data_IF_085299507777
#
_entry.id   IF_085299507777
#
_cell.length_a   1.000
_cell.length_b   1.000
_cell.length_c   1.000
_cell.angle_alpha   90.00
_cell.angle_beta   90.00
_cell.angle_gamma   90.00
#
_symmetry.space_group_name_H-M   'P 1'
#
loop_
_entity.id
_entity.type
_entity.pdbx_description
1 polymer ?
#
# COMPACT_ATOMS: atom_id res chain seq x y z
N UNK A 1 9.68 -0.89 46.16
CA UNK A 1 9.01 -0.29 45.92
C UNK A 1 9.05 -0.55 44.62
N UNK A 2 9.81 -0.52 44.03
CA UNK A 2 9.95 -0.12 42.72
C UNK A 2 9.33 -0.55 41.02
N UNK A 3 8.15 -1.28 41.77
CA UNK A 3 7.27 -2.56 40.74
C UNK A 3 7.25 -1.61 39.67
N UNK A 4 6.58 -0.16 40.64
CA UNK A 4 6.25 0.87 39.45
C UNK A 4 6.81 0.82 38.37
N UNK A 5 7.77 0.99 38.29
CA UNK A 5 8.78 1.39 37.08
C UNK A 5 8.71 0.12 36.22
N UNK A 6 8.44 -1.29 36.73
CA UNK A 6 8.28 -2.44 35.95
C UNK A 6 6.86 -2.30 35.25
N UNK A 7 6.38 -1.71 35.59
CA UNK A 7 5.07 -1.79 34.85
C UNK A 7 4.91 -0.46 33.90
N UNK A 8 5.61 0.95 33.87
CA UNK A 8 5.83 1.47 32.73
C UNK A 8 6.27 1.18 31.55
N UNK A 9 7.01 -0.05 31.85
CA UNK A 9 8.35 -1.11 30.73
C UNK A 9 6.42 -1.38 29.93
N UNK A 10 5.86 -2.22 30.37
CA UNK A 10 4.73 -2.55 29.53
C UNK A 10 4.35 -1.60 28.87
N UNK A 11 4.05 -0.86 29.77
CA UNK A 11 3.03 0.61 28.58
C UNK A 11 4.11 1.14 27.50
N UNK A 12 5.33 0.94 27.96
CA UNK A 12 6.04 2.01 26.61
C UNK A 12 5.88 1.11 25.80
N UNK A 13 6.30 -0.89 25.63
CA UNK A 13 5.98 -1.87 24.69
C UNK A 13 4.48 -1.33 24.26
N UNK A 14 3.77 -1.16 24.56
CA UNK A 14 2.54 -1.45 24.18
C UNK A 14 2.10 0.27 22.84
N UNK A 15 2.90 0.44 22.57
CA UNK A 15 2.76 2.31 22.14
C UNK A 15 3.48 1.95 20.97
N UNK A 16 2.41 2.16 19.97
CA UNK A 16 2.59 2.48 18.63
C UNK A 16 3.78 3.25 17.95
N UNK A 17 4.37 2.95 16.87
CA UNK A 17 5.32 4.00 16.70
C UNK A 17 4.39 5.00 16.03
N UNK A 18 5.04 6.33 16.44
CA UNK A 18 3.97 7.50 15.90
C UNK A 18 3.74 7.26 13.82
N UNK A 19 2.59 8.06 13.45
CA UNK A 19 2.39 7.82 11.91
C UNK A 19 1.98 9.51 12.19
N UNK A 20 2.01 9.89 10.44
CA UNK A 20 1.54 10.97 10.01
C UNK A 20 0.69 10.88 9.00
N UNK A 21 -0.09 11.76 8.29
CA UNK A 21 -1.04 11.72 7.12
C UNK A 21 0.23 12.41 5.94
N UNK A 22 0.01 11.57 4.90
CA UNK A 22 0.39 12.10 3.72
C UNK A 22 -0.62 12.79 2.82
N UNK A 23 -0.05 13.36 1.97
CA UNK A 23 -1.18 14.12 1.11
C UNK A 23 -0.63 14.12 0.46
N UNK A 24 -0.53 13.40 -0.74
CA UNK A 24 -0.02 13.68 -2.31
C UNK A 24 -1.08 13.47 -3.35
N UNK A 25 -1.46 14.68 -4.10
CA UNK A 25 -2.22 15.08 -5.50
C UNK A 25 -3.58 14.83 -4.55
N UNK A 26 -4.90 14.09 -5.03
CA UNK A 26 -5.89 14.12 -4.61
C UNK A 26 -5.98 12.57 -3.68
N UNK A 27 -5.18 12.49 -3.14
CA UNK A 27 -5.54 11.13 -2.10
C UNK A 27 -4.31 11.90 -1.14
N UNK A 28 -4.71 11.01 0.05
CA UNK A 28 -4.32 11.04 1.79
C UNK A 28 -4.31 9.65 2.51
N UNK A 29 -3.35 9.20 3.15
CA UNK A 29 -2.87 8.34 4.01
C UNK A 29 -2.32 8.64 4.90
N UNK A 30 -2.47 7.37 5.78
CA UNK A 30 -1.94 7.34 7.42
C UNK A 30 -0.57 6.54 7.08
N UNK A 31 0.62 7.47 7.47
CA UNK A 31 1.92 6.43 7.21
C UNK A 31 2.83 6.21 8.38
N UNK A 32 3.69 5.36 8.65
CA UNK A 32 4.68 5.61 9.97
C UNK A 32 5.69 7.19 9.54
N UNK A 33 5.78 7.71 10.76
CA UNK A 33 6.58 9.14 10.46
C UNK A 33 7.59 9.37 10.52
N UNK A 34 8.38 7.80 10.21
CA UNK A 34 10.21 8.17 10.15
C UNK A 34 10.14 7.31 9.12
N UNK A 35 9.18 6.87 7.96
CA UNK A 35 9.50 5.80 6.37
C UNK A 35 9.45 7.74 5.49
N UNK A 36 10.71 7.68 4.99
CA UNK A 36 10.89 8.36 4.07
C UNK A 36 10.10 8.46 3.03
N UNK A 37 9.57 9.52 2.47
CA UNK A 37 8.52 9.77 1.09
C UNK A 37 9.31 10.55 -0.01
N UNK A 38 9.15 9.87 -1.32
CA UNK A 38 9.52 10.66 -2.33
C UNK A 38 8.47 10.13 -3.51
N UNK A 39 8.95 11.21 -4.29
CA UNK A 39 8.20 10.69 -5.49
C UNK A 39 8.64 10.96 -6.56
N UNK A 40 7.96 9.49 -7.47
CA UNK A 40 8.89 8.66 -8.75
C UNK A 40 8.23 9.62 -9.95
N UNK A 41 8.23 10.09 -10.59
CA UNK A 41 8.37 10.65 -11.95
C UNK A 41 8.93 10.37 -13.31
N UNK A 42 9.84 9.30 -12.83
CA UNK A 42 10.30 8.99 -14.22
C UNK A 42 9.50 7.62 -14.61
N UNK A 43 10.17 7.46 -16.19
CA UNK A 43 9.76 6.27 -16.90
C UNK A 43 8.11 6.20 -17.31
N UNK A 44 7.50 5.73 -18.49
CA UNK A 44 6.31 5.52 -18.89
C UNK A 44 5.41 5.31 -17.59
N UNK A 45 4.02 5.96 -17.60
CA UNK A 45 3.37 5.23 -16.67
C UNK A 45 2.77 6.74 -15.64
N UNK A 46 1.91 6.89 -14.89
CA UNK A 46 1.48 7.72 -13.53
C UNK A 46 2.81 7.60 -12.70
N UNK A 47 2.85 8.65 -12.17
CA UNK A 47 3.39 9.20 -11.22
C UNK A 47 3.37 8.83 -10.08
N UNK A 48 3.98 7.92 -9.09
CA UNK A 48 3.85 7.43 -7.83
C UNK A 48 4.97 8.41 -6.89
N UNK A 49 4.12 7.94 -5.74
CA UNK A 49 4.74 7.92 -4.58
C UNK A 49 5.61 7.00 -3.34
N UNK A 50 6.24 6.70 -3.55
CA UNK A 50 7.24 6.02 -2.74
C UNK A 50 7.70 6.09 -0.81
N UNK A 51 7.39 5.61 -0.52
CA UNK A 51 7.61 5.40 1.32
C UNK A 51 8.11 4.46 1.74
N UNK A 52 9.99 4.48 2.18
CA UNK A 52 10.41 3.83 2.08
C UNK A 52 10.66 3.03 3.80
N UNK A 53 10.82 2.38 4.20
CA UNK A 53 11.26 2.33 5.96
C UNK A 53 12.56 2.39 6.08
N UNK A 54 12.90 3.34 6.81
CA UNK A 54 14.58 2.94 7.25
C UNK A 54 14.92 2.40 8.14
N UNK A 55 14.48 0.96 7.94
CA UNK A 55 15.17 0.06 8.73
C UNK A 55 15.48 -1.30 7.24
N UNK A 56 14.52 -1.23 6.06
CA UNK A 56 14.74 -1.82 4.97
C UNK A 56 14.72 -1.45 4.06
N UNK A 57 15.28 -0.54 3.24
CA UNK A 57 14.99 0.18 1.72
C UNK A 57 14.77 -1.12 0.31
N UNK A 58 14.11 -2.08 1.00
CA UNK A 58 13.67 -3.17 0.02
C UNK A 58 12.05 -3.30 1.03
N UNK A 59 11.82 -2.38 1.78
CA UNK A 59 10.29 -2.52 2.68
C UNK A 59 9.67 -1.20 2.01
N UNK A 60 8.43 -0.92 1.18
CA UNK A 60 8.41 0.08 1.10
C UNK A 60 6.58 0.13 0.38
N UNK A 61 5.94 0.95 0.27
CA UNK A 61 4.90 1.02 -0.45
C UNK A 61 4.76 2.27 -1.36
N UNK A 62 4.13 1.71 -1.99
CA UNK A 62 3.72 2.08 -3.70
C UNK A 62 2.46 3.23 -3.96
N UNK A 63 1.68 4.09 -3.81
CA UNK A 63 0.77 4.93 -4.44
C UNK A 63 0.77 5.65 -5.28
N UNK A 64 -0.28 5.22 -5.99
CA UNK A 64 -0.65 6.18 -7.15
C UNK A 64 -1.84 6.18 -7.33
N UNK A 65 -2.63 7.14 -8.17
CA UNK A 65 -4.13 7.80 -7.86
C UNK A 65 -4.20 8.07 -9.66
N UNK A 66 -5.30 7.72 -10.17
CA UNK A 66 -6.16 7.98 -11.21
C UNK A 66 -7.25 8.78 -11.49
N UNK A 67 -7.62 9.75 -12.17
CA UNK A 67 -9.32 10.15 -12.32
C UNK A 67 -9.81 8.98 -13.37
N UNK A 68 -10.40 8.59 -12.78
CA UNK A 68 -11.56 7.86 -13.15
C UNK A 68 -13.12 7.58 -13.17
N UNK A 69 -13.75 8.93 -13.46
CA UNK A 69 -14.82 9.22 -13.63
C UNK A 69 -15.77 8.10 -14.04
N UNK A 70 -16.83 7.61 -12.95
CA UNK A 70 -18.01 6.74 -13.79
C UNK A 70 -17.35 5.22 -13.70
N UNK A 71 -15.66 5.14 -13.54
CA UNK A 71 -15.19 3.61 -13.06
C UNK A 71 -15.77 2.75 -12.21
N UNK A 72 -16.40 1.61 -12.56
CA UNK A 72 -16.62 0.59 -11.47
C UNK A 72 -15.40 -0.44 -10.96
N UNK A 73 -15.43 -0.98 -10.14
CA UNK A 73 -14.71 -2.20 -9.47
C UNK A 73 -14.28 -3.18 -10.53
N UNK A 74 -15.90 -4.00 -10.72
CA UNK A 74 -15.57 -4.96 -11.81
C UNK A 74 -15.54 -4.69 -12.96
N UNK A 75 -15.47 -2.64 -13.36
CA UNK A 75 -14.40 -2.59 -14.87
C UNK A 75 -12.86 -2.39 -14.89
N UNK A 76 -13.16 -1.87 -13.06
CA UNK A 76 -11.32 -1.79 -13.13
C UNK A 76 -10.55 -3.22 -12.97
N UNK A 77 -11.58 -4.20 -12.58
CA UNK A 77 -11.08 -5.97 -12.72
C UNK A 77 -10.84 -6.41 -13.81
N UNK A 78 -11.60 -6.15 -14.95
CA UNK A 78 -11.42 -6.54 -16.48
C UNK A 78 -10.69 -5.84 -16.58
N UNK A 79 -10.21 -4.66 -16.74
CA UNK A 79 -9.13 -3.70 -17.56
C UNK A 79 -7.92 -4.48 -16.85
N UNK A 80 -7.79 -4.79 -15.60
CA UNK A 80 -6.64 -5.10 -15.03
C UNK A 80 -6.36 -6.92 -15.30
N UNK A 81 -7.57 -7.30 -15.37
CA UNK A 81 -7.60 -8.57 -16.09
C UNK A 81 -6.55 -9.20 -17.61
N UNK A 82 -7.11 -7.70 -17.83
CA UNK A 82 -6.47 -8.05 -19.66
C UNK A 82 -5.24 -7.42 -19.70
N UNK A 83 -4.63 -6.80 -18.80
CA UNK A 83 -3.70 -6.06 -18.57
C UNK A 83 -2.41 -7.30 -18.06
N UNK A 84 -2.67 -8.01 -17.44
CA UNK A 84 -2.24 -9.32 -16.94
C UNK A 84 -1.96 -10.45 -17.49
N UNK A 85 -2.88 -10.54 -18.33
CA UNK A 85 -3.24 -11.64 -19.31
C UNK A 85 -2.36 -11.17 -20.37
N UNK A 86 -1.90 -9.69 -20.72
CA UNK A 86 -1.03 -9.61 -22.07
C UNK A 86 0.18 -9.76 -21.71
N UNK A 87 0.66 -9.91 -19.85
CA UNK A 87 2.21 -9.81 -19.18
C UNK A 87 2.58 -11.12 -19.34
N UNK A 88 3.97 -11.26 -19.26
CA UNK A 88 4.69 -12.48 -18.94
C UNK A 88 4.20 -13.20 -17.99
N UNK A 89 4.03 -14.49 -18.69
CA UNK A 89 3.94 -15.40 -17.28
C UNK A 89 4.50 -15.00 -15.63
N UNK A 90 4.22 -15.33 -14.68
CA UNK A 90 4.38 -15.18 -13.00
C UNK A 90 4.88 -13.96 -12.77
N UNK A 91 4.89 -13.22 -13.49
CA UNK A 91 5.03 -11.80 -12.80
C UNK A 91 3.86 -11.05 -12.44
N UNK A 92 2.48 -11.25 -12.69
CA UNK A 92 1.49 -10.88 -11.90
C UNK A 92 0.80 -11.81 -11.24
N UNK A 93 0.46 -12.48 -10.29
CA UNK A 93 -0.23 -13.65 -10.13
C UNK A 93 -1.67 -13.45 -8.68
N UNK A 94 -2.29 -14.18 -8.78
CA UNK A 94 -2.94 -14.30 -7.39
C UNK A 94 -4.04 -13.40 -7.95
N UNK A 95 -4.60 -13.02 -8.70
CA UNK A 95 -5.98 -11.90 -9.22
C UNK A 95 -7.00 -12.15 -9.12
N UNK A 96 -7.49 -11.06 -8.01
CA UNK A 96 -8.72 -11.43 -7.19
C UNK A 96 -9.73 -10.09 -7.43
N UNK A 97 -10.40 -10.13 -8.46
CA UNK A 97 -11.27 -9.58 -9.25
C UNK A 97 -12.20 -9.04 -7.83
N UNK A 98 -12.67 -9.19 -7.24
CA UNK A 98 -13.65 -9.45 -6.05
C UNK A 98 -13.03 -9.48 -4.29
N UNK A 99 -11.65 -8.95 -4.06
CA UNK A 99 -11.05 -8.92 -2.70
C UNK A 99 -11.85 -7.84 -1.89
N UNK A 100 -11.73 -8.40 -0.54
CA UNK A 100 -11.79 -7.39 0.88
C UNK A 100 -10.38 -7.27 1.28
N UNK A 101 -10.10 -5.88 1.12
CA UNK A 101 -8.66 -5.53 1.97
C UNK A 101 -8.96 -4.30 2.97
N UNK A 102 -8.59 -4.45 4.34
CA UNK A 102 -8.98 -3.78 5.62
C UNK A 102 -10.32 -3.62 5.45
N UNK A 103 -11.17 -3.91 5.46
CA UNK A 103 -12.79 -4.06 5.48
C UNK A 103 -13.03 -3.27 4.21
N UNK A 104 -11.98 -3.57 3.07
CA UNK A 104 -12.85 -2.50 1.82
C UNK A 104 -13.08 -3.12 0.69
N UNK A 105 -13.49 -3.09 -0.44
CA UNK A 105 -13.83 -4.13 -1.27
C UNK A 105 -12.65 -3.42 -2.53
N UNK A 106 -12.12 -4.30 -3.06
CA UNK A 106 -10.68 -4.03 -3.58
C UNK A 106 -10.72 -5.55 -5.24
N UNK A 107 -9.61 -4.85 -5.60
CA UNK A 107 -8.94 -5.58 -6.79
C UNK A 107 -7.91 -5.94 -6.41
N UNK A 108 -7.33 -7.32 -5.88
CA UNK A 108 -6.06 -7.59 -5.42
C UNK A 108 -4.96 -8.16 -6.91
N UNK A 109 -3.77 -7.88 -6.55
CA UNK A 109 -2.70 -9.11 -7.03
C UNK A 109 -1.76 -9.04 -6.71
N UNK A 110 -0.75 -10.19 -7.05
CA UNK A 110 0.77 -9.69 -6.27
C UNK A 110 1.67 -9.69 -7.35
N UNK A 111 2.87 -8.71 -7.51
CA UNK A 111 3.75 -8.80 -8.89
C UNK A 111 4.97 -9.32 -7.83
N UNK A 112 5.63 -10.47 -8.84
CA UNK A 112 6.99 -10.98 -8.32
C UNK A 112 8.00 -10.50 -9.59
N UNK A 113 8.93 -9.99 -9.00
CA UNK A 113 10.44 -9.64 -9.66
C UNK A 113 11.18 -10.10 -8.62
N UNK A 114 12.59 -9.87 -9.35
CA UNK A 114 14.10 -10.66 -8.82
C UNK A 114 13.73 -9.79 -7.54
N UNK A 115 14.03 -10.76 -6.23
CA UNK A 115 14.53 -10.34 -5.00
C UNK A 115 13.41 -9.31 -4.52
N UNK A 116 12.22 -9.10 -5.09
CA UNK A 116 11.33 -8.54 -3.96
C UNK A 116 9.79 -9.16 -4.77
N UNK A 117 8.86 -8.71 -4.28
CA UNK A 117 7.56 -9.14 -4.28
C UNK A 117 6.41 -7.32 -3.39
N UNK A 118 5.80 -7.44 -4.84
CA UNK A 118 4.38 -6.60 -4.29
C UNK A 118 3.00 -6.80 -4.45
N UNK A 119 2.63 -6.67 -3.34
CA UNK A 119 1.17 -6.82 -3.35
C UNK A 119 0.12 -5.77 -3.71
N UNK A 120 -0.63 -5.61 -4.36
CA UNK A 120 -1.14 -4.56 -5.29
C UNK A 120 -2.71 -4.37 -4.81
N UNK A 121 -3.33 -3.29 -3.83
CA UNK A 121 -4.30 -3.42 -3.90
C UNK A 121 -5.20 -1.85 -4.06
N UNK A 122 -6.08 -2.10 -5.41
CA UNK A 122 -6.93 -0.99 -6.09
C UNK A 122 -7.90 -1.19 -5.60
N UNK A 123 -8.21 0.02 -5.43
CA UNK A 123 -9.86 0.61 -4.71
C UNK A 123 -10.36 2.16 -5.55
N UNK A 124 -11.44 1.97 -5.44
CA UNK A 124 -12.19 3.07 -5.94
C UNK A 124 -13.05 4.06 -4.96
N UNK A 125 -12.59 5.59 -5.29
CA UNK A 125 -13.29 6.31 -4.06
C UNK A 125 -13.48 7.45 -4.70
N UNK A 126 -14.82 7.24 -4.66
CA UNK A 126 -15.60 8.37 -5.89
C UNK A 126 -14.95 8.23 -7.51
N UNK A 127 -14.76 9.11 -8.32
CA UNK A 127 -14.09 9.39 -9.30
C UNK A 127 -12.61 9.06 -9.29
N UNK A 128 -11.96 8.68 -7.97
CA UNK A 128 -10.54 8.30 -8.43
C UNK A 128 -10.20 6.60 -7.64
N UNK A 129 -9.39 6.09 -8.80
CA UNK A 129 -8.69 5.26 -8.44
C UNK A 129 -7.54 5.08 -7.51
N UNK A 130 -7.68 4.40 -6.73
CA UNK A 130 -5.76 5.02 -6.20
C UNK A 130 -5.80 3.12 -5.88
N UNK A 131 -4.34 3.36 -6.03
CA UNK A 131 -3.22 1.66 -6.22
C UNK A 131 -2.39 2.00 -5.10
N UNK A 132 -2.60 0.65 -3.86
CA UNK A 132 -1.48 1.16 -2.79
C UNK A 132 -1.05 -0.65 -3.17
N UNK A 133 0.58 -0.32 -3.13
CA UNK A 133 1.82 -1.61 -3.42
C UNK A 133 2.16 -2.03 -2.35
N UNK A 134 2.48 -2.81 -1.61
CA UNK A 134 3.03 -3.23 -0.09
C UNK A 134 4.52 -4.21 -0.61
N UNK A 135 5.53 -3.47 -0.93
CA UNK A 135 6.76 -4.05 -1.51
C UNK A 135 7.62 -4.77 -0.49
N UNK A 136 8.19 -5.89 -0.16
CA UNK A 136 9.00 -6.64 0.56
C UNK A 136 9.65 -7.55 -0.35
N UNK A 137 10.86 -7.30 0.18
CA UNK A 137 11.89 -8.48 0.25
C UNK A 137 11.49 -10.23 0.48
N UNK A 138 12.52 -11.29 0.76
CA UNK A 138 12.29 -12.35 1.38
C UNK A 138 12.55 -11.78 2.95
N UNK A 139 11.47 -12.71 3.62
CA UNK A 139 11.45 -12.57 5.54
C UNK A 139 10.81 -11.53 6.18
N UNK A 140 10.74 -10.17 5.27
CA UNK A 140 10.28 -8.90 5.56
C UNK A 140 9.09 -8.84 5.41
N UNK A 141 7.85 -9.56 5.54
CA UNK A 141 6.45 -9.52 5.17
C UNK A 141 5.94 -9.06 6.91
N UNK A 142 6.78 -9.48 7.81
CA UNK A 142 6.03 -9.09 8.92
C UNK A 142 6.28 -7.25 9.25
N UNK A 143 7.07 -7.00 9.01
CA UNK A 143 7.74 -5.28 9.19
C UNK A 143 6.40 -4.78 8.24
N UNK A 144 5.97 -4.95 7.29
CA UNK A 144 5.20 -4.25 5.99
C UNK A 144 3.68 -4.31 6.61
N UNK A 145 3.47 -5.87 7.16
CA UNK A 145 1.93 -6.46 7.43
C UNK A 145 1.12 -5.35 8.07
N UNK A 146 1.48 -4.23 9.14
CA UNK A 146 0.52 -3.75 10.15
C UNK A 146 0.64 -2.07 9.05
N UNK A 147 1.60 -1.55 8.57
CA UNK A 147 2.13 -0.80 7.84
C UNK A 147 1.14 -1.12 6.34
N UNK A 148 0.84 -1.88 5.80
CA UNK A 148 0.28 -2.09 4.46
C UNK A 148 -1.24 -1.75 5.14
N UNK A 149 -1.70 -2.61 6.50
CA UNK A 149 -2.82 -2.48 6.40
C UNK A 149 -3.78 -1.27 7.02
N UNK A 150 -2.64 -0.27 8.02
CA UNK A 150 -3.05 0.77 7.79
C UNK A 150 -3.27 1.66 6.54
N UNK A 151 -2.22 2.00 5.52
CA UNK A 151 -2.26 2.85 4.30
C UNK A 151 -3.45 1.92 3.63
N UNK A 152 -4.07 0.94 3.38
CA UNK A 152 -4.96 0.35 2.67
C UNK A 152 -6.38 0.99 3.37
N UNK A 153 -6.44 0.74 4.81
CA UNK A 153 -7.33 1.41 5.28
C UNK A 153 -7.83 2.68 5.29
N UNK A 154 -6.46 3.82 5.32
CA UNK A 154 -6.95 4.40 5.88
C UNK A 154 -7.15 5.80 4.17
N UNK A 155 -6.22 5.35 3.16
CA UNK A 155 -5.92 5.83 2.24
C UNK A 155 -7.64 6.30 1.18
N UNK A 156 -7.89 7.03 1.16
CA UNK A 156 -8.95 8.09 0.62
C UNK A 156 -8.89 9.31 -0.20
N UNK A 157 -9.42 9.92 -1.31
CA UNK A 157 -9.64 10.75 -2.04
C UNK A 157 -10.01 12.00 -1.37
N UNK A 158 -9.18 13.23 -1.65
CA UNK A 158 -9.23 14.17 -1.18
C UNK A 158 -9.62 15.16 -1.95
N UNK A 159 -10.65 16.21 -1.66
CA UNK A 159 -10.61 17.96 -2.59
C UNK A 159 -11.60 17.55 -3.56
#
# INVERSE_FOLDING_TARGET
>A
RAPAAVVRHGATTLQRPPTTLLVEGRVALTIPADWSTQRVVSGPGSARVQVTSPADPEVALHVTQSPVPGETLPGTAQRLKRAIDASPAGVFVDFNPSDIRAGRPAVTYREVRAGHQVRWTILLDGAVRISVGCQSGPGHEDLLREVCAQAVRSVHAVG
#
